data_IF_008424008465
#
_entry.id   IF_008424008465
#
_cell.length_a   1.000
_cell.length_b   1.000
_cell.length_c   1.000
_cell.angle_alpha   90.00
_cell.angle_beta   90.00
_cell.angle_gamma   90.00
#
_symmetry.space_group_name_H-M   'P 1'
#
loop_
_entity.id
_entity.type
_entity.pdbx_description
1 polymer ?
#
# COMPACT_ATOMS: atom_id res chain seq x y z
N UNK A 1 7.66 -50.53 -36.73
CA UNK A 1 7.07 -50.55 -35.03
C UNK A 1 7.18 -49.41 -34.75
N UNK A 2 5.87 -48.24 -34.51
CA UNK A 2 5.86 -47.09 -34.07
C UNK A 2 6.08 -46.97 -32.60
N UNK A 3 7.29 -45.94 -32.45
CA UNK A 3 8.27 -46.09 -30.96
C UNK A 3 6.48 -45.61 -29.98
N UNK A 4 6.29 -45.51 -29.08
CA UNK A 4 6.00 -45.22 -27.97
C UNK A 4 6.00 -43.93 -27.57
N UNK A 5 4.89 -43.02 -28.41
CA UNK A 5 4.81 -41.20 -28.16
C UNK A 5 5.27 -41.33 -26.58
N UNK A 6 6.59 -40.59 -27.19
CA UNK A 6 7.46 -39.87 -26.03
C UNK A 6 6.66 -39.08 -25.24
N UNK A 7 5.93 -39.13 -24.12
CA UNK A 7 5.69 -38.13 -23.20
C UNK A 7 6.86 -36.91 -23.69
N UNK A 8 6.12 -35.66 -24.05
CA UNK A 8 6.65 -34.74 -24.54
C UNK A 8 6.96 -33.66 -23.19
N UNK A 9 7.98 -33.97 -21.95
CA UNK A 9 8.19 -32.91 -20.96
C UNK A 9 9.32 -31.08 -21.89
N UNK A 10 8.64 -30.07 -21.53
CA UNK A 10 9.02 -28.92 -22.03
C UNK A 10 9.31 -28.06 -20.89
N UNK A 11 10.18 -27.13 -20.98
CA UNK A 11 10.28 -25.91 -20.17
C UNK A 11 9.43 -24.78 -20.41
N UNK A 12 8.92 -24.14 -19.91
CA UNK A 12 8.48 -23.31 -19.56
C UNK A 12 9.35 -21.96 -19.06
N UNK A 13 10.00 -20.87 -19.68
CA UNK A 13 10.69 -19.47 -19.25
C UNK A 13 9.33 -18.64 -19.72
N UNK A 14 8.76 -17.81 -19.02
CA UNK A 14 8.37 -16.42 -18.94
C UNK A 14 8.46 -15.36 -18.24
N UNK A 15 8.23 -14.20 -18.47
CA UNK A 15 8.40 -13.01 -17.84
C UNK A 15 7.29 -11.96 -18.35
N UNK A 16 6.79 -10.98 -17.86
CA UNK A 16 5.61 -9.88 -18.05
C UNK A 16 6.29 -8.69 -17.12
N UNK A 17 6.70 -7.24 -17.98
CA UNK A 17 6.99 -6.06 -17.65
C UNK A 17 6.23 -4.88 -18.32
N UNK A 18 5.94 -3.96 -16.99
CA UNK A 18 5.32 -2.97 -17.50
C UNK A 18 6.43 -1.72 -17.16
N UNK A 19 6.28 -0.96 -18.13
CA UNK A 19 7.49 0.62 -18.60
C UNK A 19 6.65 1.85 -17.44
N UNK A 20 7.20 1.51 -16.65
CA UNK A 20 6.25 2.27 -14.92
C UNK A 20 5.10 1.25 -14.83
N UNK A 21 5.00 0.81 -13.35
CA UNK A 21 4.06 0.03 -13.23
C UNK A 21 2.88 0.70 -12.35
N UNK A 22 1.78 1.00 -13.02
CA UNK A 22 1.42 0.13 -14.28
C UNK A 22 2.17 1.47 -15.23
N UNK A 23 1.62 0.48 -16.58
CA UNK A 23 2.29 1.45 -18.07
C UNK A 23 2.44 0.41 -18.90
N UNK A 24 3.11 0.87 -20.23
CA UNK A 24 3.18 0.11 -21.51
C UNK A 24 3.13 -1.30 -21.09
N UNK A 25 2.93 -2.60 -21.27
CA UNK A 25 3.14 -3.37 -20.59
C UNK A 25 2.92 -4.74 -21.52
N UNK A 26 4.19 -5.54 -21.47
CA UNK A 26 4.48 -6.87 -22.50
C UNK A 26 4.46 -7.91 -21.80
N UNK A 27 4.64 -9.31 -22.41
CA UNK A 27 5.00 -9.98 -21.64
C UNK A 27 5.84 -11.03 -23.00
N UNK A 28 6.49 -11.91 -22.32
CA UNK A 28 7.04 -13.17 -23.12
C UNK A 28 7.46 -14.34 -22.53
N UNK A 29 7.07 -15.38 -23.54
CA UNK A 29 6.93 -16.49 -23.15
C UNK A 29 8.36 -17.56 -23.90
N UNK A 30 8.68 -18.36 -23.51
CA UNK A 30 9.43 -19.43 -24.71
C UNK A 30 9.24 -20.78 -24.03
N UNK A 31 8.97 -21.86 -25.13
CA UNK A 31 8.62 -23.13 -24.67
C UNK A 31 10.06 -24.17 -25.12
N UNK A 32 11.05 -24.67 -24.45
CA UNK A 32 12.06 -25.14 -24.94
C UNK A 32 11.66 -26.73 -24.58
N UNK A 33 12.83 -27.00 -25.24
CA UNK A 33 13.11 -28.65 -25.31
C UNK A 33 13.82 -28.92 -23.91
N UNK A 34 14.07 -29.84 -22.89
CA UNK A 34 14.85 -29.74 -21.65
C UNK A 34 16.11 -30.50 -21.85
N UNK A 35 16.11 -30.95 -22.95
CA UNK A 35 17.50 -31.66 -23.20
C UNK A 35 18.67 -30.91 -23.91
N UNK A 36 18.26 -30.15 -24.54
CA UNK A 36 19.17 -29.29 -25.60
C UNK A 36 18.92 -27.63 -25.82
N UNK A 37 17.87 -26.99 -24.61
CA UNK A 37 17.09 -26.02 -24.52
C UNK A 37 16.59 -25.59 -26.07
N UNK A 38 16.69 -26.50 -27.49
CA UNK A 38 15.79 -26.18 -28.53
C UNK A 38 14.57 -25.33 -28.20
N UNK A 39 14.14 -23.85 -28.73
CA UNK A 39 13.11 -22.94 -28.76
C UNK A 39 12.02 -23.66 -29.91
N UNK A 40 11.26 -24.40 -29.03
CA UNK A 40 10.09 -24.88 -29.59
C UNK A 40 8.51 -24.05 -29.84
N UNK A 41 8.39 -23.01 -29.45
CA UNK A 41 7.90 -21.84 -29.68
C UNK A 41 8.10 -20.84 -28.57
N UNK A 42 7.72 -19.52 -29.40
CA UNK A 42 8.02 -18.06 -28.40
C UNK A 42 6.43 -17.36 -28.82
N UNK A 43 6.46 -16.75 -27.77
CA UNK A 43 5.29 -15.84 -27.61
C UNK A 43 5.19 -14.55 -26.95
N UNK A 44 4.80 -13.25 -27.65
CA UNK A 44 5.07 -12.11 -27.02
C UNK A 44 4.41 -10.69 -27.15
N UNK A 45 3.44 -10.40 -26.69
CA UNK A 45 2.11 -9.16 -27.10
C UNK A 45 2.61 -8.06 -26.12
N UNK A 46 1.96 -7.10 -26.88
CA UNK A 46 1.89 -6.13 -25.79
C UNK A 46 0.16 -5.96 -25.26
N UNK A 47 0.59 -5.78 -23.71
CA UNK A 47 -0.95 -5.89 -23.29
C UNK A 47 -1.99 -4.42 -22.62
N UNK A 48 -1.30 -3.60 -23.61
CA UNK A 48 -1.66 -1.96 -22.75
C UNK A 48 -1.18 -1.58 -21.63
N UNK A 49 -2.00 -0.98 -21.06
CA UNK A 49 -1.58 -0.27 -19.44
C UNK A 49 -1.84 -1.79 -18.63
N UNK A 50 -1.23 -2.22 -18.13
CA UNK A 50 -1.20 -3.16 -16.85
C UNK A 50 0.03 -2.84 -15.62
N UNK A 51 -0.20 -4.38 -14.98
CA UNK A 51 1.00 -3.81 -14.24
C UNK A 51 1.98 -5.35 -14.62
N UNK A 52 3.41 -5.00 -13.90
CA UNK A 52 3.99 -6.03 -14.05
C UNK A 52 3.62 -7.36 -13.70
N UNK A 53 3.09 -7.96 -12.44
CA UNK A 53 2.07 -8.87 -11.81
C UNK A 53 1.37 -9.45 -13.04
N UNK A 54 0.83 -8.28 -13.70
CA UNK A 54 -0.43 -8.68 -14.25
C UNK A 54 -0.03 -9.34 -15.77
N UNK A 55 1.20 -8.54 -16.67
CA UNK A 55 2.03 -9.00 -17.23
C UNK A 55 2.59 -10.53 -16.96
N UNK A 56 3.33 -10.62 -16.25
CA UNK A 56 3.89 -12.25 -15.45
C UNK A 56 2.91 -12.72 -15.20
N UNK A 57 1.66 -12.55 -15.12
CA UNK A 57 0.89 -13.60 -15.30
C UNK A 57 0.34 -14.27 -17.06
N UNK A 58 -0.01 -12.73 -17.17
CA UNK A 58 -0.33 -13.10 -18.71
C UNK A 58 1.12 -13.67 -19.94
N UNK A 59 2.30 -14.25 -19.34
CA UNK A 59 3.24 -14.54 -20.11
C UNK A 59 3.22 -15.80 -19.42
N UNK A 60 3.13 -16.39 -17.88
CA UNK A 60 2.62 -17.50 -18.30
C UNK A 60 1.19 -17.90 -18.43
N UNK A 61 0.43 -17.43 -18.63
CA UNK A 61 -0.76 -18.02 -19.90
C UNK A 61 -0.28 -18.21 -21.10
N UNK A 62 0.09 -17.69 -21.91
CA UNK A 62 0.91 -17.95 -23.09
C UNK A 62 1.52 -18.82 -22.95
N UNK A 63 2.60 -18.85 -22.07
CA UNK A 63 3.72 -19.89 -22.05
C UNK A 63 2.76 -21.56 -21.99
N UNK A 64 1.93 -21.38 -21.37
CA UNK A 64 0.71 -22.84 -21.30
C UNK A 64 0.40 -22.95 -22.34
N UNK A 65 -0.26 -22.21 -22.90
CA UNK A 65 -1.06 -22.37 -24.10
C UNK A 65 -0.30 -22.83 -25.02
N UNK A 66 1.48 -21.61 -25.34
CA UNK A 66 2.13 -22.51 -26.34
C UNK A 66 2.64 -24.40 -25.85
N UNK A 67 3.01 -24.15 -25.02
CA UNK A 67 3.19 -25.85 -24.65
C UNK A 67 2.41 -26.86 -24.47
N UNK A 68 0.90 -26.12 -24.66
CA UNK A 68 -0.24 -26.46 -24.99
C UNK A 68 -0.07 -27.39 -26.44
N UNK A 69 0.36 -26.29 -27.13
CA UNK A 69 -0.26 -26.24 -28.84
C UNK A 69 1.25 -27.26 -29.44
N UNK A 70 2.71 -27.14 -28.61
CA UNK A 70 3.72 -28.02 -29.18
C UNK A 70 3.25 -29.24 -28.53
N UNK A 71 2.16 -29.73 -27.90
CA UNK A 71 1.79 -31.61 -27.16
C UNK A 71 2.70 -31.67 -26.20
N UNK A 72 2.81 -30.97 -25.76
CA UNK A 72 3.74 -30.76 -24.19
C UNK A 72 2.47 -32.17 -23.15
N UNK A 73 3.37 -33.10 -22.58
CA UNK A 73 2.82 -33.75 -21.22
C UNK A 73 2.69 -33.49 -20.57
N UNK A 74 4.39 -32.91 -19.62
CA UNK A 74 4.20 -32.74 -18.88
C UNK A 74 5.58 -30.89 -18.60
N UNK A 75 5.25 -30.31 -18.00
CA UNK A 75 5.77 -28.61 -18.01
C UNK A 75 6.69 -28.45 -16.58
N UNK A 76 7.56 -27.73 -16.52
CA UNK A 76 8.60 -27.21 -15.89
C UNK A 76 8.82 -25.42 -16.31
N UNK A 77 7.66 -24.90 -15.68
CA UNK A 77 7.64 -23.27 -15.19
C UNK A 77 8.79 -22.99 -14.56
N UNK A 78 9.29 -22.18 -15.20
CA UNK A 78 10.86 -21.44 -14.97
C UNK A 78 9.99 -19.48 -14.86
N UNK A 79 10.18 -18.66 -13.89
CA UNK A 79 9.99 -17.35 -13.67
C UNK A 79 10.78 -17.09 -12.61
N UNK A 80 11.56 -15.69 -12.84
CA UNK A 80 12.12 -15.17 -11.72
C UNK A 80 11.13 -14.16 -11.05
N UNK A 81 9.46 -14.16 -11.34
CA UNK A 81 8.52 -13.78 -10.80
C UNK A 81 8.66 -14.75 -9.45
N UNK A 82 8.92 -14.26 -8.03
CA UNK A 82 8.52 -15.29 -6.73
C UNK A 82 7.29 -15.58 -6.60
N UNK A 83 6.50 -14.31 -6.60
CA UNK A 83 5.21 -13.89 -6.18
C UNK A 83 3.84 -14.90 -7.09
N UNK A 84 4.34 -15.09 -8.37
CA UNK A 84 3.52 -15.96 -9.61
C UNK A 84 4.00 -17.08 -8.94
N UNK A 85 5.10 -17.81 -8.80
CA UNK A 85 5.58 -19.24 -8.87
C UNK A 85 5.02 -19.59 -7.27
N UNK A 86 5.02 -19.06 -6.65
CA UNK A 86 4.46 -19.41 -5.31
C UNK A 86 3.06 -19.25 -5.21
N UNK A 87 2.32 -18.36 -5.76
CA UNK A 87 0.59 -18.47 -5.90
C UNK A 87 0.44 -19.71 -6.76
N UNK A 88 0.97 -20.23 -7.88
CA UNK A 88 0.49 -21.05 -9.06
C UNK A 88 0.60 -22.51 -8.03
N UNK A 89 1.97 -22.07 -7.37
CA UNK A 89 2.48 -23.63 -6.48
C UNK A 89 1.42 -23.75 -4.75
N UNK A 90 0.48 -22.74 -5.06
CA UNK A 90 -0.58 -22.72 -4.19
C UNK A 90 0.31 -22.42 -2.46
N UNK A 91 1.29 -21.99 -2.55
CA UNK A 91 1.61 -21.66 -0.97
C UNK A 91 1.40 -20.60 -0.98
N UNK A 92 0.82 -19.69 -1.77
CA UNK A 92 0.41 -18.14 -1.38
C UNK A 92 -0.74 -18.31 -1.68
N UNK A 93 -1.79 -17.52 -1.33
CA UNK A 93 -2.82 -16.83 -1.44
C UNK A 93 -2.83 -15.76 -2.83
N UNK A 94 -3.48 -16.15 -3.59
CA UNK A 94 -3.90 -14.82 -4.42
C UNK A 94 -5.30 -14.12 -4.14
N UNK A 95 -4.94 -12.55 -3.56
CA UNK A 95 -5.60 -11.70 -2.94
C UNK A 95 -6.23 -10.40 -3.55
N UNK A 96 -5.57 -10.45 -4.87
CA UNK A 96 -5.57 -9.27 -5.69
C UNK A 96 -6.81 -9.16 -6.16
N UNK A 97 -8.02 -8.49 -6.74
CA UNK A 97 -8.59 -8.36 -7.80
C UNK A 97 -8.44 -8.88 -9.24
N UNK A 98 -7.37 -8.09 -9.78
CA UNK A 98 -7.22 -8.16 -11.46
C UNK A 98 -6.00 -9.47 -11.50
N UNK A 99 -5.96 -10.21 -10.03
CA UNK A 99 -5.18 -11.63 -10.42
C UNK A 99 -5.91 -12.78 -10.50
N UNK A 100 -7.19 -12.65 -9.44
CA UNK A 100 -7.66 -13.51 -9.33
C UNK A 100 -8.38 -14.38 -10.31
N UNK A 101 -8.83 -13.55 -11.61
CA UNK A 101 -8.80 -14.02 -13.20
C UNK A 101 -8.08 -14.78 -13.60
N UNK A 102 -6.93 -14.08 -13.95
CA UNK A 102 -5.21 -14.45 -14.36
C UNK A 102 -5.01 -15.62 -13.77
N UNK A 103 -4.93 -15.98 -12.29
CA UNK A 103 -4.60 -17.28 -11.51
C UNK A 103 -5.36 -18.48 -12.07
N UNK A 104 -7.39 -17.81 -11.86
CA UNK A 104 -7.60 -19.10 -12.67
C UNK A 104 -7.44 -19.50 -13.63
N UNK A 105 -7.13 -18.32 -14.94
CA UNK A 105 -6.99 -18.89 -16.12
C UNK A 105 -6.10 -19.64 -15.98
N UNK A 106 -4.96 -19.06 -15.81
CA UNK A 106 -3.48 -19.84 -15.43
C UNK A 106 -3.61 -21.96 -14.80
N UNK A 107 -4.82 -21.64 -13.67
CA UNK A 107 -5.06 -23.25 -13.24
C UNK A 107 -5.60 -23.92 -13.99
N UNK A 108 -6.38 -23.37 -15.31
CA UNK A 108 -7.46 -24.11 -16.14
C UNK A 108 -5.97 -24.45 -16.83
N UNK A 109 -5.67 -24.00 -17.43
CA UNK A 109 -4.66 -24.36 -18.45
C UNK A 109 -3.69 -25.05 -17.65
N UNK A 110 -3.49 -25.30 -16.80
CA UNK A 110 -2.29 -26.26 -15.85
C UNK A 110 -3.37 -27.54 -15.43
N UNK A 111 -3.87 -27.89 -16.13
CA UNK A 111 -4.95 -28.85 -16.06
C UNK A 111 -4.93 -29.83 -17.32
N UNK A 112 -4.35 -29.04 -18.10
CA UNK A 112 -4.13 -29.90 -19.27
C UNK A 112 -2.92 -30.84 -19.19
N UNK A 113 -2.16 -31.02 -18.16
CA UNK A 113 -0.68 -31.82 -18.23
C UNK A 113 -1.20 -32.22 -16.91
N UNK A 114 -0.36 -33.68 -17.65
CA UNK A 114 -0.25 -34.06 -15.87
C UNK A 114 0.46 -34.05 -15.15
N UNK A 115 1.76 -33.34 -14.92
CA UNK A 115 2.55 -32.89 -14.17
C UNK A 115 2.60 -31.14 -14.67
N UNK A 116 2.34 -30.46 -13.49
CA UNK A 116 3.37 -28.77 -13.56
C UNK A 116 4.09 -29.32 -12.32
N UNK A 117 5.35 -28.42 -12.59
CA UNK A 117 6.40 -27.68 -11.82
C UNK A 117 6.29 -26.21 -12.15
N UNK A 118 6.64 -25.45 -10.66
CA UNK A 118 6.69 -23.96 -10.74
C UNK A 118 8.05 -23.81 -9.58
N UNK A 119 9.02 -23.15 -10.51
CA UNK A 119 10.26 -23.09 -10.08
C UNK A 119 10.72 -21.74 -10.17
N UNK A 120 11.29 -21.02 -9.48
CA UNK A 120 11.66 -19.55 -8.88
C UNK A 120 13.01 -19.94 -9.62
N UNK A 121 13.44 -18.77 -10.52
CA UNK A 121 14.97 -18.82 -11.31
C UNK A 121 15.41 -17.30 -10.64
N UNK A 122 16.83 -17.40 -10.77
CA UNK A 122 16.86 -16.05 -11.08
C UNK A 122 17.40 -15.01 -12.22
N UNK A 123 16.81 -13.72 -12.43
CA UNK A 123 16.60 -13.16 -13.44
C UNK A 123 17.85 -13.24 -14.76
N UNK A 124 18.81 -13.71 -14.41
CA UNK A 124 20.42 -13.77 -15.32
C UNK A 124 20.21 -15.23 -15.61
N UNK A 125 18.98 -16.30 -15.32
CA UNK A 125 18.58 -17.30 -16.11
C UNK A 125 17.57 -17.31 -16.62
N UNK A 126 16.16 -16.07 -16.76
CA UNK A 126 15.50 -16.02 -17.33
C UNK A 126 15.58 -15.06 -18.58
N UNK A 127 16.86 -14.26 -18.89
CA UNK A 127 17.14 -13.49 -20.02
C UNK A 127 16.77 -13.66 -21.43
N UNK A 128 15.65 -15.22 -22.11
CA UNK A 128 14.93 -15.16 -23.11
C UNK A 128 14.17 -14.35 -22.99
N UNK A 129 12.97 -15.12 -22.25
CA UNK A 129 11.95 -14.46 -21.85
C UNK A 129 11.48 -12.91 -21.41
N UNK A 130 12.27 -12.30 -20.78
CA UNK A 130 12.73 -11.01 -20.73
C UNK A 130 13.11 -10.25 -21.58
N UNK A 131 13.90 -10.64 -22.64
CA UNK A 131 14.08 -9.95 -23.63
C UNK A 131 12.82 -9.72 -24.62
N UNK A 132 12.16 -11.36 -24.88
CA UNK A 132 10.82 -10.77 -25.66
C UNK A 132 9.56 -9.90 -24.82
N UNK A 133 9.35 -9.60 -23.68
CA UNK A 133 8.88 -8.73 -22.39
C UNK A 133 9.53 -7.52 -23.24
N UNK A 134 10.54 -7.36 -22.92
CA UNK A 134 10.98 -5.89 -23.54
C UNK A 134 10.78 -5.73 -25.03
N UNK A 135 10.68 -6.26 -26.02
CA UNK A 135 10.65 -6.34 -27.22
C UNK A 135 8.47 -5.89 -27.08
N UNK A 136 8.35 -6.87 -26.40
CA UNK A 136 6.56 -6.50 -26.45
C UNK A 136 6.56 -4.62 -26.30
N UNK A 137 6.93 -4.47 -25.01
CA UNK A 137 6.94 -3.10 -24.02
C UNK A 137 7.48 -2.21 -25.04
N UNK A 138 8.51 -2.39 -25.98
CA UNK A 138 8.82 -1.51 -26.72
C UNK A 138 8.15 -1.05 -28.15
N UNK A 139 7.46 -2.69 -28.87
CA UNK A 139 6.52 -2.33 -29.68
C UNK A 139 5.04 -1.58 -29.87
N UNK A 140 4.74 -1.78 -28.06
CA UNK A 140 3.54 -1.04 -27.59
C UNK A 140 3.96 0.83 -28.03
N UNK A 141 5.07 1.31 -27.17
CA UNK A 141 5.81 2.61 -27.73
C UNK A 141 5.46 3.43 -28.90
N UNK A 142 5.93 2.56 -29.83
CA UNK A 142 6.43 2.87 -31.10
C UNK A 142 4.99 2.79 -31.82
N UNK A 143 4.36 2.11 -31.69
CA UNK A 143 2.85 2.21 -32.66
C UNK A 143 2.12 3.05 -32.58
N UNK A 144 1.98 4.51 -31.24
CA UNK A 144 1.50 5.16 -31.55
C UNK A 144 -0.16 5.04 -31.80
N UNK A 145 -0.77 4.53 -30.68
CA UNK A 145 -2.37 4.78 -30.58
C UNK A 145 -2.31 5.39 -28.96
N UNK A 146 -2.53 6.66 -29.50
CA UNK A 146 -2.47 7.94 -29.15
C UNK A 146 -3.86 7.69 -28.27
N UNK A 147 -3.77 7.93 -26.07
CA UNK A 147 -4.97 7.91 -25.24
C UNK A 147 -5.45 9.18 -25.57
N UNK A 148 -6.74 9.43 -24.55
CA UNK A 148 -7.43 10.51 -25.08
C UNK A 148 -6.25 11.43 -24.04
N UNK A 149 -6.15 12.72 -24.24
CA UNK A 149 -5.54 13.82 -23.57
C UNK A 149 -5.84 13.87 -21.93
N UNK A 150 -5.00 14.04 -21.33
CA UNK A 150 -4.75 15.08 -19.65
C UNK A 150 -5.37 14.56 -18.59
N UNK A 151 -4.48 14.04 -17.87
CA UNK A 151 -4.57 14.55 -16.40
C UNK A 151 -2.85 14.16 -15.77
N UNK A 152 -2.26 15.44 -16.27
CA UNK A 152 -0.96 15.40 -15.35
C UNK A 152 -0.19 14.50 -14.74
N UNK A 153 0.79 14.15 -15.15
CA UNK A 153 2.33 13.23 -14.28
C UNK A 153 2.36 13.59 -12.98
N UNK A 154 2.98 12.53 -12.35
CA UNK A 154 4.26 12.77 -11.13
C UNK A 154 5.46 11.93 -11.84
N UNK A 155 6.55 11.95 -11.47
CA UNK A 155 7.39 11.40 -11.82
C UNK A 155 7.61 10.21 -11.20
N UNK A 156 8.55 9.23 -11.34
CA UNK A 156 8.20 7.54 -11.13
C UNK A 156 8.87 7.55 -9.58
N UNK A 157 8.01 6.89 -8.75
CA UNK A 157 8.47 6.80 -7.19
C UNK A 157 9.44 5.36 -7.36
N UNK A 158 10.12 5.05 -6.67
CA UNK A 158 10.94 4.68 -6.20
C UNK A 158 10.30 2.81 -5.79
N UNK A 159 9.25 2.88 -5.45
CA UNK A 159 8.22 2.23 -5.03
C UNK A 159 7.45 1.66 -6.35
N UNK A 160 7.61 0.39 -6.65
CA UNK A 160 6.55 -0.18 -8.11
C UNK A 160 5.13 0.09 -7.27
N UNK A 161 4.56 1.12 -6.88
CA UNK A 161 3.36 1.02 -6.40
C UNK A 161 2.59 2.13 -7.66
N UNK A 162 1.68 1.85 -7.97
CA UNK A 162 1.25 2.22 -9.33
C UNK A 162 -0.77 2.75 -9.13
N UNK A 163 -0.67 3.80 -10.07
CA UNK A 163 -1.74 5.07 -10.19
C UNK A 163 -1.52 5.97 -9.06
N UNK A 164 -2.54 6.93 -9.24
CA UNK A 164 -2.09 8.15 -8.66
C UNK A 164 -2.30 7.79 -7.52
N UNK A 165 -1.68 7.79 -6.22
CA UNK A 165 -2.02 7.74 -4.79
C UNK A 165 -2.87 8.76 -4.15
N UNK A 166 -3.92 8.51 -3.58
CA UNK A 166 -4.64 9.23 -2.38
C UNK A 166 -3.68 9.34 -1.55
N UNK A 167 -2.86 10.78 -0.77
CA UNK A 167 -2.25 11.26 -0.40
C UNK A 167 -2.71 11.85 1.11
N UNK A 168 -2.32 11.44 1.99
CA UNK A 168 -3.09 11.53 3.62
C UNK A 168 -2.03 12.31 4.01
N UNK A 169 -2.38 13.67 4.13
CA UNK A 169 -1.25 14.29 5.28
C UNK A 169 -2.57 14.43 6.53
N UNK A 170 -1.26 13.86 7.20
CA UNK A 170 -1.65 13.46 8.77
C UNK A 170 -1.22 14.74 9.44
N UNK A 171 -1.92 15.77 9.88
CA UNK A 171 -1.77 16.72 10.92
C UNK A 171 -2.17 16.17 12.30
N UNK A 172 -1.72 16.02 13.35
CA UNK A 172 -1.74 16.23 15.04
C UNK A 172 -2.21 17.51 15.08
N UNK A 173 -3.31 17.29 16.04
CA UNK A 173 -3.91 18.43 16.80
C UNK A 173 -2.70 19.81 17.28
N UNK A 174 -2.80 20.62 17.77
CA UNK A 174 -2.22 21.54 18.42
C UNK A 174 -2.01 21.47 20.13
N UNK A 175 -1.20 21.90 20.65
CA UNK A 175 -1.51 21.78 22.12
C UNK A 175 -2.86 22.11 22.99
N UNK A 176 -3.09 21.13 23.78
CA UNK A 176 -4.38 21.08 24.81
C UNK A 176 -3.42 21.04 26.49
N UNK A 177 -4.22 21.45 27.12
CA UNK A 177 -3.50 21.99 28.84
C UNK A 177 -3.03 20.39 29.03
N UNK A 178 -3.95 19.04 28.80
CA UNK A 178 -2.99 17.69 29.42
C UNK A 178 -1.88 17.54 27.75
N UNK A 179 -1.54 17.97 26.80
CA UNK A 179 -0.25 18.13 26.66
C UNK A 179 0.73 18.35 27.38
N UNK A 180 0.21 19.59 28.05
CA UNK A 180 1.53 20.52 28.91
C UNK A 180 1.90 19.61 29.76
N UNK A 181 0.73 18.97 30.45
CA UNK A 181 0.70 18.16 31.75
C UNK A 181 1.53 16.59 31.20
N UNK A 182 1.82 16.33 30.27
CA UNK A 182 2.20 15.02 29.26
C UNK A 182 1.32 14.38 30.40
N UNK A 183 -0.24 14.16 30.28
CA UNK A 183 -1.17 13.23 30.64
C UNK A 183 -1.87 12.78 29.21
N UNK A 184 -2.78 11.37 29.67
CA UNK A 184 -3.00 10.26 28.53
C UNK A 184 -4.55 11.23 28.36
N UNK A 185 -4.68 11.62 26.94
CA UNK A 185 -5.95 12.64 26.52
C UNK A 185 -6.16 11.39 24.90
N UNK A 186 -7.52 10.83 26.04
CA UNK A 186 -8.11 10.33 25.08
C UNK A 186 -9.61 10.90 24.12
N UNK A 187 -10.54 10.18 24.95
CA UNK A 187 -11.89 10.63 24.03
C UNK A 187 -12.79 12.20 24.88
N UNK A 188 -12.11 12.31 26.30
CA UNK A 188 -11.92 13.87 26.81
C UNK A 188 -12.00 14.89 25.85
N UNK A 189 -13.08 16.11 25.66
CA UNK A 189 -13.35 17.20 24.91
C UNK A 189 -12.11 18.27 25.01
N UNK A 190 -11.45 18.16 25.15
CA UNK A 190 -10.35 19.65 25.72
C UNK A 190 -10.43 20.67 23.91
N UNK A 191 -9.87 22.20 24.60
CA UNK A 191 -9.95 22.95 23.55
C UNK A 191 -8.55 23.26 23.57
N UNK A 192 -7.80 23.85 22.68
CA UNK A 192 -6.63 24.17 22.12
C UNK A 192 -5.97 25.49 22.78
N UNK A 193 -5.07 25.29 23.77
CA UNK A 193 -4.14 26.23 24.27
C UNK A 193 -4.28 27.57 22.99
N UNK A 194 -3.51 28.83 23.93
CA UNK A 194 -2.95 29.93 22.88
C UNK A 194 -1.98 29.76 22.15
N UNK A 195 -1.23 29.10 22.77
CA UNK A 195 -0.31 28.03 22.07
C UNK A 195 -0.22 27.11 20.77
N UNK A 196 -1.45 26.17 21.32
CA UNK A 196 -2.06 25.01 20.18
C UNK A 196 -2.48 25.84 19.26
N UNK A 197 -3.46 27.29 19.26
CA UNK A 197 -4.21 27.98 18.20
C UNK A 197 -3.20 28.67 17.66
N UNK A 198 -1.54 29.29 17.80
CA UNK A 198 -0.17 29.61 17.35
C UNK A 198 -0.20 28.35 16.26
N UNK A 199 0.17 27.24 16.55
CA UNK A 199 1.09 25.95 15.91
C UNK A 199 -0.39 25.31 15.20
N UNK A 200 -1.69 25.27 15.19
CA UNK A 200 -2.59 25.11 14.43
C UNK A 200 -2.05 26.49 12.79
N UNK A 201 -1.95 27.73 13.31
CA UNK A 201 -2.25 28.06 12.47
C UNK A 201 -0.83 28.48 11.23
N UNK A 202 0.28 28.22 12.23
CA UNK A 202 1.84 27.88 11.46
C UNK A 202 1.43 26.41 10.54
N UNK A 203 0.93 25.34 10.69
CA UNK A 203 0.47 24.43 10.09
C UNK A 203 0.29 24.70 8.78
N UNK A 204 -1.46 25.45 8.91
CA UNK A 204 -2.16 25.93 7.94
C UNK A 204 -1.39 26.79 6.88
N UNK A 205 -0.55 27.85 7.59
CA UNK A 205 0.72 28.34 6.51
C UNK A 205 1.70 27.72 5.73
N UNK A 206 2.26 25.85 6.47
CA UNK A 206 2.52 25.63 5.97
C UNK A 206 1.81 24.30 4.82
N UNK A 207 0.73 24.12 4.99
CA UNK A 207 0.09 23.44 4.04
C UNK A 207 -0.78 24.26 3.32
N UNK A 208 -0.64 25.59 3.09
CA UNK A 208 -1.13 26.40 1.89
C UNK A 208 0.29 26.42 1.03
N UNK A 209 1.16 26.26 1.31
CA UNK A 209 2.83 26.27 0.28
C UNK A 209 2.70 24.76 -0.10
N UNK A 210 2.18 23.89 0.31
CA UNK A 210 2.30 22.40 -0.09
C UNK A 210 1.94 22.70 -1.80
N UNK A 211 2.56 21.61 -2.36
CA UNK A 211 2.09 21.71 -4.16
C UNK A 211 1.56 20.63 -4.39
N UNK A 212 0.08 21.14 -4.81
CA UNK A 212 -0.81 20.38 -5.44
C UNK A 212 -2.26 20.36 -4.86
N UNK A 213 -3.88 20.27 -5.24
CA UNK A 213 -4.73 21.09 -4.83
C UNK A 213 -4.70 20.33 -3.60
N UNK A 214 -5.45 20.83 -2.55
CA UNK A 214 -5.97 19.75 -1.03
C UNK A 214 -7.53 19.38 -1.82
N UNK A 215 -8.21 18.17 -1.68
CA UNK A 215 -9.75 17.92 -1.96
C UNK A 215 -10.31 18.56 -0.68
N UNK A 216 -10.11 18.12 0.39
CA UNK A 216 -10.45 18.32 1.31
C UNK A 216 -9.71 18.39 2.73
N UNK A 217 -10.09 18.93 3.88
CA UNK A 217 -10.33 18.17 5.37
C UNK A 217 -11.07 17.86 6.08
N UNK A 218 -10.17 16.55 6.38
CA UNK A 218 -11.37 15.91 7.29
C UNK A 218 -10.50 15.89 8.94
N UNK A 219 -11.88 15.56 9.70
CA UNK A 219 -11.04 16.01 11.49
C UNK A 219 -11.89 15.12 11.88
N UNK A 220 -11.11 14.12 12.89
CA UNK A 220 -11.63 14.03 14.25
C UNK A 220 -12.88 14.73 14.70
N UNK A 221 -13.83 13.80 15.35
CA UNK A 221 -14.47 15.04 16.48
C UNK A 221 -14.31 15.76 17.36
N UNK A 222 -13.48 15.60 18.18
CA UNK A 222 -12.40 16.43 18.95
C UNK A 222 -12.51 17.58 19.28
N UNK A 223 -12.49 18.54 19.70
CA UNK A 223 -12.55 20.00 19.36
C UNK A 223 -11.20 20.63 19.36
N UNK A 224 -10.06 19.72 19.90
CA UNK A 224 -8.86 20.33 19.56
C UNK A 224 -8.06 20.02 18.23
N UNK A 225 -8.69 18.98 17.64
CA UNK A 225 -8.69 18.09 16.23
C UNK A 225 -9.91 19.43 15.40
N UNK A 226 -10.83 20.10 15.14
CA UNK A 226 -11.84 20.78 15.04
C UNK A 226 -11.40 21.75 14.74
N UNK A 227 -10.70 22.40 15.99
CA UNK A 227 -10.14 23.95 15.63
C UNK A 227 -9.07 23.98 15.26
N UNK A 228 -8.10 22.86 15.35
CA UNK A 228 -6.90 22.66 14.25
C UNK A 228 -7.45 22.54 12.88
N UNK A 229 -8.40 21.70 12.36
CA UNK A 229 -8.66 21.84 10.94
C UNK A 229 -9.39 23.18 10.36
N UNK A 230 -9.63 23.73 11.52
CA UNK A 230 -10.27 25.29 11.13
C UNK A 230 -9.52 26.23 11.02
N UNK A 231 -8.67 26.22 11.35
CA UNK A 231 -7.59 26.82 11.17
C UNK A 231 -6.77 26.29 9.59
N UNK A 232 -6.72 25.29 9.17
CA UNK A 232 -6.38 24.66 7.93
C UNK A 232 -7.16 25.05 7.07
N UNK A 233 -8.12 24.72 6.79
CA UNK A 233 -9.31 24.76 6.04
C UNK A 233 -9.60 26.54 5.83
N UNK A 234 -9.85 27.22 6.78
CA UNK A 234 -9.73 29.25 6.27
C UNK A 234 -8.97 29.35 5.73
N UNK A 235 -7.29 28.90 5.78
CA UNK A 235 -6.12 29.39 5.17
C UNK A 235 -6.07 28.28 3.60
N UNK A 236 -6.99 27.40 3.18
CA UNK A 236 -6.70 26.83 2.13
C UNK A 236 -8.37 26.73 1.18
N UNK A 237 -9.09 28.04 1.97
CA UNK A 237 -10.62 27.66 1.35
C UNK A 237 -11.42 26.28 0.85
N UNK A 238 -11.33 25.34 2.07
CA UNK A 238 -12.13 23.62 1.63
C UNK A 238 -12.30 23.80 3.08
N UNK A 239 -13.88 22.71 2.86
CA UNK A 239 -14.58 22.40 3.45
C UNK A 239 -13.89 21.23 4.89
N UNK A 240 -14.23 21.38 6.01
CA UNK A 240 -14.04 20.18 7.11
C UNK A 240 -14.95 19.26 6.98
N UNK A 241 -15.14 18.06 7.02
CA UNK A 241 -15.69 17.05 7.06
C UNK A 241 -14.94 16.41 8.47
N UNK A 242 -16.12 15.86 9.29
CA UNK A 242 -15.92 15.04 10.67
C UNK A 242 -16.42 13.79 10.20
N UNK A 243 -15.46 13.00 10.98
CA UNK A 243 -15.18 11.85 11.18
C UNK A 243 -14.81 10.64 11.78
N UNK A 244 -15.67 10.27 12.48
CA UNK A 244 -15.93 9.60 13.81
C UNK A 244 -14.39 8.49 13.81
N UNK A 245 -14.19 7.84 13.12
CA UNK A 245 -13.41 6.72 12.80
C UNK A 245 -11.88 7.28 12.94
N UNK A 246 -11.72 8.30 12.64
CA UNK A 246 -10.22 9.31 13.35
C UNK A 246 -10.54 9.79 14.74
N UNK A 247 -11.13 9.33 15.47
CA UNK A 247 -10.83 9.69 17.15
C UNK A 247 -10.17 9.32 17.87
N UNK A 248 -9.30 9.61 18.45
CA UNK A 248 -8.18 9.45 19.44
C UNK A 248 -8.47 7.91 20.50
N UNK A 249 -7.63 6.62 20.53
CA UNK A 249 -7.64 6.17 21.56
C UNK A 249 -8.76 6.48 22.77
N UNK A 250 -9.62 5.62 23.25
CA UNK A 250 -10.12 5.69 25.02
C UNK A 250 -9.00 4.89 25.74
N UNK A 251 -8.96 6.35 26.34
CA UNK A 251 -7.46 5.34 27.36
C UNK A 251 -8.10 4.96 29.16
N UNK A 252 -9.88 5.68 29.05
CA UNK A 252 -11.01 4.96 30.36
C UNK A 252 -10.35 5.50 31.16
N UNK A 253 -10.57 5.03 32.21
CA UNK A 253 -9.84 5.49 33.37
C UNK A 253 -8.20 5.99 33.48
N UNK A 254 -7.64 5.77 32.42
CA UNK A 254 -6.35 6.37 32.89
C UNK A 254 -5.75 7.74 31.28
N UNK A 255 -7.50 7.77 31.49
CA UNK A 255 -7.50 9.32 30.85
C UNK A 255 -7.03 10.42 32.18
N UNK A 256 -6.58 11.60 31.47
CA UNK A 256 -5.60 12.53 32.86
C UNK A 256 -4.51 12.19 33.49
N UNK A 257 -4.46 10.71 33.60
CA UNK A 257 -3.00 10.13 34.31
C UNK A 257 -1.90 10.31 33.60
N UNK A 258 -0.37 10.61 34.23
CA UNK A 258 0.45 10.50 33.86
C UNK A 258 1.06 8.95 33.47
N UNK A 259 2.11 8.58 32.82
CA UNK A 259 2.20 7.13 32.44
C UNK A 259 2.45 6.38 33.62
N UNK A 260 3.60 7.68 34.39
CA UNK A 260 3.77 7.18 35.84
C UNK A 260 2.66 6.44 36.99
N UNK A 261 1.61 7.76 36.57
CA UNK A 261 0.53 7.52 37.58
C UNK A 261 -0.64 6.08 37.29
N UNK A 262 -0.96 5.80 35.80
CA UNK A 262 -1.29 4.92 35.36
C UNK A 262 -0.73 3.64 35.35
N UNK A 263 0.59 3.28 35.68
CA UNK A 263 1.79 1.91 35.66
C UNK A 263 1.99 2.03 37.48
N UNK A 264 1.49 3.07 38.23
CA UNK A 264 1.70 2.97 39.75
C UNK A 264 -0.07 2.29 40.15
N UNK A 265 -1.28 2.63 39.29
CA UNK A 265 -2.44 2.30 39.54
C UNK A 265 -2.81 1.21 38.87
N UNK A 266 -2.49 0.52 38.33
CA UNK A 266 -2.74 -0.93 37.62
C UNK A 266 -1.45 -1.72 37.22
N UNK A 267 -0.53 -1.63 37.63
CA UNK A 267 0.74 -2.20 37.20
C UNK A 267 1.35 -3.62 36.56
N UNK A 268 0.35 -4.42 36.32
CA UNK A 268 0.51 -5.37 35.63
C UNK A 268 -0.37 -5.76 34.33
N UNK A 269 -1.57 -4.60 34.33
CA UNK A 269 -2.22 -4.05 33.47
C UNK A 269 -1.34 -3.41 32.60
N UNK A 270 -0.48 -2.43 33.05
CA UNK A 270 0.10 -1.54 32.29
C UNK A 270 1.03 -2.12 31.81
N UNK A 271 1.70 -2.73 32.53
CA UNK A 271 2.67 -4.02 31.45
C UNK A 271 2.36 -5.02 30.26
N UNK A 272 1.20 -5.69 30.85
CA UNK A 272 0.67 -6.07 29.45
C UNK A 272 0.39 -5.12 28.19
N UNK A 273 -0.46 -4.52 28.57
CA UNK A 273 -0.63 -3.02 27.62
C UNK A 273 0.19 -2.56 26.72
N UNK A 274 1.68 -2.77 27.34
CA UNK A 274 2.64 -1.98 26.56
C UNK A 274 3.51 -3.53 25.68
N UNK A 275 2.69 -4.28 25.63
CA UNK A 275 3.56 -5.82 24.64
C UNK A 275 2.75 -6.26 24.23
N UNK A 276 0.75 -6.15 24.67
CA UNK A 276 -0.05 -6.67 24.04
C UNK A 276 -0.82 -5.80 23.31
N UNK A 277 -1.69 -5.40 22.23
CA UNK A 277 -2.22 -5.05 21.72
C UNK A 277 -3.80 -5.27 21.64
N UNK A 278 -4.06 -6.30 22.34
CA UNK A 278 -5.19 -6.45 22.61
C UNK A 278 -5.54 -6.15 23.19
N UNK A 279 -4.48 -5.98 25.01
CA UNK A 279 -4.83 -5.23 26.09
C UNK A 279 -5.62 -3.82 25.75
N UNK A 280 -6.70 -3.80 26.78
CA UNK A 280 -7.13 -2.30 26.85
C UNK A 280 -6.72 -1.85 28.12
N UNK A 281 -6.79 -0.38 28.50
CA UNK A 281 -6.97 0.45 29.21
C UNK A 281 -8.58 0.17 30.29
N UNK A 282 -8.26 0.53 31.35
CA UNK A 282 -9.44 -0.26 32.39
C UNK A 282 -10.32 0.72 32.19
N UNK A 283 -11.56 0.47 31.33
CA UNK A 283 -13.02 1.11 30.31
C UNK A 283 -12.80 1.89 29.09
N UNK A 284 -11.10 1.63 28.83
CA UNK A 284 -11.03 1.82 27.05
C UNK A 284 -10.80 0.97 26.36
N UNK A 285 -10.65 1.15 25.43
CA UNK A 285 -10.42 0.87 24.10
C UNK A 285 -9.00 -0.43 23.55
N UNK A 286 -8.77 -1.78 23.18
CA UNK A 286 -7.73 -1.68 22.42
C UNK A 286 -7.19 -1.74 21.24
N UNK A 287 -5.88 -1.37 20.96
CA UNK A 287 -5.18 -0.88 20.36
C UNK A 287 -5.83 -1.69 18.99
N UNK A 288 -6.07 -3.14 19.10
CA UNK A 288 -6.30 -3.91 17.90
C UNK A 288 -7.80 -3.42 17.29
N UNK A 289 -8.28 -3.06 18.10
CA UNK A 289 -9.43 -1.71 18.01
C UNK A 289 -10.18 -0.75 17.27
N UNK A 290 -8.63 0.03 17.99
CA UNK A 290 -8.47 1.47 16.85
C UNK A 290 -7.84 1.19 15.80
N UNK A 291 -6.62 -0.03 15.34
CA UNK A 291 -6.34 -0.35 13.95
C UNK A 291 -7.81 -1.05 13.22
N UNK A 292 -8.02 -1.60 13.60
CA UNK A 292 -9.85 -1.99 12.73
C UNK A 292 -10.24 -0.62 12.63
N UNK A 293 -10.96 0.16 13.00
CA UNK A 293 -11.81 1.44 12.84
C UNK A 293 -10.75 2.41 11.89
N UNK A 294 -10.04 2.67 12.28
CA UNK A 294 -8.82 3.67 11.35
C UNK A 294 -8.66 3.08 10.00
N UNK A 295 -7.99 1.81 10.28
CA UNK A 295 -8.22 0.86 8.59
C UNK A 295 -9.15 0.80 8.15
N UNK A 296 -10.81 0.91 8.48
CA UNK A 296 -11.92 1.04 7.66
C UNK A 296 -11.89 2.23 7.61
N UNK A 297 -11.93 3.37 8.12
CA UNK A 297 -11.93 5.14 8.21
C UNK A 297 -10.88 5.70 6.93
N UNK A 298 -9.47 4.72 6.81
CA UNK A 298 -8.74 4.82 5.92
C UNK A 298 -9.24 4.25 4.36
N UNK A 299 -9.70 2.84 4.10
CA UNK A 299 -10.40 2.35 3.17
C UNK A 299 -11.73 3.55 2.88
N UNK A 300 -12.34 3.80 3.37
CA UNK A 300 -13.27 4.97 3.26
C UNK A 300 -12.58 5.87 2.58
N UNK A 301 -11.69 6.44 3.25
CA UNK A 301 -11.63 8.16 2.76
C UNK A 301 -11.00 7.94 1.29
N UNK A 302 -9.73 6.69 1.13
CA UNK A 302 -9.03 6.53 -0.05
C UNK A 302 -9.89 6.47 -1.14
N UNK A 303 -11.08 5.71 -0.76
CA UNK A 303 -12.19 5.52 -1.71
C UNK A 303 -13.04 6.97 -2.05
N UNK A 304 -13.20 7.55 -1.58
CA UNK A 304 -13.98 8.70 -1.33
C UNK A 304 -13.17 10.19 -1.86
N UNK A 305 -11.42 9.64 -2.34
CA UNK A 305 -11.06 10.68 -2.33
C UNK A 305 -9.37 10.25 -3.24
N UNK A 306 -10.08 9.30 -4.30
CA UNK A 306 -9.20 8.51 -5.38
C UNK A 306 -7.76 9.80 -5.70
N UNK A 307 -6.94 9.39 -5.28
CA UNK A 307 -6.10 10.15 -6.53
C UNK A 307 -6.09 11.58 -5.80
N UNK A 308 -6.40 12.12 -4.77
CA UNK A 308 -6.33 13.14 -4.59
C UNK A 308 -5.51 13.35 -3.07
N UNK A 309 -4.88 14.76 -2.70
CA UNK A 309 -4.27 14.99 -1.33
C UNK A 309 -5.63 15.21 -0.27
N UNK A 310 -5.37 14.69 0.27
CA UNK A 310 -6.36 15.04 1.68
C UNK A 310 -5.49 15.47 3.03
N UNK A 311 -6.12 16.13 3.84
CA UNK A 311 -5.68 16.56 5.50
C UNK A 311 -6.57 15.59 6.17
N UNK A 312 -5.39 15.52 7.35
CA UNK A 312 -6.26 14.18 8.25
C UNK A 312 -5.67 15.25 9.31
N UNK A 313 -6.91 15.71 10.29
CA UNK A 313 -6.70 16.21 11.82
C UNK A 313 -6.86 15.36 12.86
N UNK A 314 -6.17 14.78 13.59
CA UNK A 314 -6.29 14.11 14.52
C UNK A 314 -5.40 13.68 15.71
N UNK A 315 -4.93 12.59 15.87
CA UNK A 315 -4.36 12.52 17.08
C UNK A 315 -3.08 11.41 17.14
N UNK A 316 -2.58 11.01 18.27
CA UNK A 316 -1.30 10.12 18.48
C UNK A 316 -1.33 8.70 17.85
N UNK A 317 -2.30 8.18 18.38
CA UNK A 317 -2.83 6.80 17.80
C UNK A 317 -3.17 6.29 16.65
N UNK A 318 -3.98 7.79 16.27
CA UNK A 318 -4.94 7.27 14.84
C UNK A 318 -3.25 7.47 13.81
N UNK A 319 -2.87 8.48 13.69
CA UNK A 319 -1.81 8.46 13.19
C UNK A 319 -0.46 7.62 12.93
N UNK A 320 -0.22 7.24 13.97
CA UNK A 320 0.71 6.01 14.51
C UNK A 320 0.59 4.93 13.72
N UNK A 321 -1.24 4.64 14.24
CA UNK A 321 -1.97 4.00 13.09
C UNK A 321 -1.61 3.43 11.63
N UNK A 322 -1.82 4.68 11.14
CA UNK A 322 -2.05 5.00 9.60
C UNK A 322 -0.38 4.86 8.82
N UNK A 323 0.40 5.65 9.98
CA UNK A 323 2.07 4.82 9.33
C UNK A 323 2.13 3.40 9.62
N UNK A 324 1.77 2.56 10.54
CA UNK A 324 1.61 1.24 10.40
C UNK A 324 1.14 0.74 9.62
N UNK A 325 -0.11 0.88 9.07
CA UNK A 325 -0.83 0.25 7.91
C UNK A 325 0.47 0.56 6.81
N UNK A 326 0.75 2.24 6.42
CA UNK A 326 1.06 2.50 4.84
C UNK A 326 3.02 1.91 5.04
N UNK A 327 3.33 1.47 6.31
CA UNK A 327 4.56 0.80 6.48
C UNK A 327 4.52 -0.54 6.34
N UNK A 328 3.33 -1.17 6.56
CA UNK A 328 3.36 -2.86 6.87
C UNK A 328 3.94 -3.25 7.56
N UNK A 329 4.22 -2.68 9.03
CA UNK A 329 4.93 -2.65 10.43
C UNK A 329 4.31 -3.20 11.52
N UNK A 330 4.78 -4.20 12.43
CA UNK A 330 4.25 -4.65 13.08
C UNK A 330 4.21 -3.93 14.17
N UNK A 331 3.08 -4.20 15.37
CA UNK A 331 2.74 -2.83 16.40
C UNK A 331 3.63 -2.62 17.66
N UNK A 332 4.91 -2.66 17.57
CA UNK A 332 5.57 -2.45 18.19
C UNK A 332 6.06 -0.75 17.60
N UNK A 333 5.86 -0.74 16.86
CA UNK A 333 5.92 0.96 15.74
C UNK A 333 4.91 1.71 16.92
N UNK A 334 3.54 1.41 17.68
CA UNK A 334 2.73 2.42 18.06
C UNK A 334 3.75 2.70 19.12
N UNK A 335 4.90 2.29 20.27
CA UNK A 335 5.67 2.83 21.55
C UNK A 335 7.26 2.99 20.98
N UNK A 336 7.07 3.11 19.54
CA UNK A 336 8.54 3.51 19.16
C UNK A 336 8.66 4.52 18.50
N UNK A 337 7.47 4.88 17.46
CA UNK A 337 7.08 6.35 16.76
C UNK A 337 6.86 6.95 18.08
N UNK A 338 7.88 8.53 17.53
CA UNK A 338 7.44 9.57 18.66
C UNK A 338 6.54 10.61 17.81
N UNK A 339 5.99 11.07 18.22
CA UNK A 339 4.73 12.58 17.17
C UNK A 339 4.93 13.43 18.12
N UNK A 340 5.27 15.02 17.90
CA UNK A 340 4.93 16.25 18.24
C UNK A 340 3.65 16.59 18.23
N UNK A 341 3.32 17.99 18.68
CA UNK A 341 2.05 18.69 18.41
C UNK A 341 2.09 19.41 17.08
N UNK A 342 1.39 19.41 16.95
CA UNK A 342 0.98 20.23 15.24
C UNK A 342 2.05 19.55 13.94
N UNK A 343 2.23 18.42 14.74
CA UNK A 343 3.26 18.12 13.33
C UNK A 343 2.71 17.13 12.72
N UNK A 344 3.66 17.18 11.39
CA UNK A 344 3.08 16.76 9.64
C UNK A 344 3.70 15.48 9.36
N UNK A 345 2.64 13.98 9.02
CA UNK A 345 3.26 13.19 8.87
C UNK A 345 2.22 12.97 7.09
N UNK A 346 2.97 12.23 6.22
CA UNK A 346 2.53 12.13 4.93
C UNK A 346 2.63 10.82 4.42
N UNK A 347 1.22 10.13 3.97
CA UNK A 347 1.30 8.48 3.67
C UNK A 347 0.41 8.72 1.96
N UNK A 348 0.74 7.57 1.40
CA UNK A 348 0.25 7.69 -0.12
C UNK A 348 0.04 6.11 0.28
N UNK A 349 -1.03 6.29 -0.34
CA UNK A 349 -2.18 4.67 -0.94
C UNK A 349 -2.46 4.92 -2.00
N UNK A 350 -2.08 3.86 -2.64
CA UNK A 350 -1.83 3.51 -4.09
C UNK A 350 -3.22 2.40 -4.55
N UNK A 351 -3.78 2.60 -5.69
CA UNK A 351 -5.12 1.64 -5.95
C UNK A 351 -4.56 0.25 -5.90
N UNK A 352 -3.60 -0.05 -6.20
CA UNK A 352 -2.63 -1.43 -5.86
C UNK A 352 -3.02 -2.19 -4.95
N UNK A 353 -3.47 -0.74 -3.72
CA UNK A 353 -2.83 -1.78 -2.05
C UNK A 353 -1.44 -1.28 -1.55
N UNK A 354 -0.69 -0.50 -3.03
CA UNK A 354 0.53 0.08 -2.23
C UNK A 354 0.28 1.11 -1.17
N UNK A 355 1.82 0.97 -0.51
CA UNK A 355 1.46 2.07 0.43
C UNK A 355 2.88 2.74 0.48
N UNK A 356 3.14 4.50 0.65
CA UNK A 356 4.42 5.25 0.93
C UNK A 356 4.22 6.09 1.74
N UNK A 357 4.96 5.91 3.08
CA UNK A 357 5.14 6.86 3.97
C UNK A 357 6.39 8.30 3.43
N UNK A 358 6.13 9.17 3.08
CA UNK A 358 6.81 10.45 2.74
C UNK A 358 7.18 11.19 3.18
N UNK A 359 6.73 11.19 4.82
CA UNK A 359 7.13 12.16 5.38
C UNK A 359 6.43 11.82 6.90
N UNK A 360 7.75 12.11 7.95
CA UNK A 360 6.88 11.05 9.31
C UNK A 360 7.36 12.77 10.31
N UNK A 361 6.35 13.24 11.73
CA UNK A 361 6.89 14.23 11.99
C UNK A 361 7.47 15.56 11.99
N UNK A 362 6.80 16.17 10.89
CA UNK A 362 7.86 17.23 10.25
C UNK A 362 7.15 18.49 11.45
N UNK A 363 8.23 19.32 11.79
CA UNK A 363 7.57 20.26 12.81
C UNK A 363 8.28 21.51 12.48
N UNK A 364 8.69 22.07 11.10
CA UNK A 364 9.71 22.77 10.70
C UNK A 364 9.04 24.04 10.41
N UNK A 365 7.77 24.02 10.65
CA UNK A 365 6.83 25.32 10.77
C UNK A 365 6.51 25.72 12.04
N UNK A 366 6.68 25.32 12.85
CA UNK A 366 6.12 25.17 14.58
C UNK A 366 7.07 26.51 15.15
N UNK A 367 8.44 26.51 15.08
CA UNK A 367 9.32 27.12 14.79
C UNK A 367 9.57 28.59 14.26
N UNK A 368 9.12 29.16 14.65
CA UNK A 368 10.20 31.06 13.67
C UNK A 368 11.72 31.26 14.16
N UNK A 369 12.23 31.17 13.07
CA UNK A 369 13.52 31.57 13.45
C UNK A 369 13.60 32.65 13.06
#
# INVERSE_FOLDING_TARGET
MTTPNAKKRVIIEADGGSRGNPGPAGYGAVVLDPEDRTVLAERKQAIGIATNNVAEYSGLIAGLEAATEVGAHEVEVRMDSKLVVEQMSGRWKVKHPDMIPLARRAAELAQAFSHVEYRWVPRADNAHADRLANEAMDAANENGEQPPTETEKMAPGWTGAVGKPTRLLLLRHGQTQLSIERRYSGRGDHALTPEGHRQARFAAERLARQRGRIAAVISSPLTRAQQTARAVADGLDVDVHVRDGFIETDFGEWEGLTFAEAAERDPELFQRWLTDTSVAPPGGEPFDEVHRRIQKAKDELVADYSGANVIVVTHVTPIKTLLRIALDVGPALLFRLHLDLASLSIAEFYPDGGAAVRLVNDTSHTHTH
#
